data_IF_820669743780
#
_entry.id   IF_820669743780
#
_cell.length_a   1.000
_cell.length_b   1.000
_cell.length_c   1.000
_cell.angle_alpha   90.00
_cell.angle_beta   90.00
_cell.angle_gamma   90.00
#
_symmetry.space_group_name_H-M   'P 1'
#
loop_
_entity.id
_entity.type
_entity.pdbx_description
1 polymer ?
#
# COMPACT_ATOMS: atom_id res chain seq x y z
N UNK A 1 13.11 7.89 -19.82
CA UNK A 1 13.01 8.27 -18.30
C UNK A 1 11.98 9.39 -18.24
N UNK A 2 11.74 9.73 -16.62
CA UNK A 2 10.67 10.13 -16.19
C UNK A 2 11.60 11.45 -15.80
N UNK A 3 10.57 13.03 -16.05
CA UNK A 3 10.89 13.70 -15.63
C UNK A 3 10.82 14.43 -14.03
N UNK A 4 11.57 14.52 -13.62
CA UNK A 4 12.10 15.46 -12.24
C UNK A 4 12.06 17.11 -12.63
N UNK A 5 10.81 17.62 -12.41
CA UNK A 5 10.74 19.19 -12.07
C UNK A 5 11.34 19.96 -10.95
N UNK A 6 11.90 20.75 -11.10
CA UNK A 6 12.31 21.57 -9.81
C UNK A 6 11.65 23.00 -10.13
N UNK A 7 11.47 23.45 -8.37
CA UNK A 7 10.43 24.50 -8.23
C UNK A 7 11.50 25.74 -8.73
N UNK A 8 12.65 26.12 -9.20
CA UNK A 8 13.45 27.36 -9.77
C UNK A 8 13.31 26.81 -11.09
N UNK A 9 12.30 26.09 -11.67
CA UNK A 9 12.02 26.09 -13.36
C UNK A 9 12.98 25.21 -14.25
N UNK A 10 14.40 24.51 -13.50
CA UNK A 10 15.07 23.35 -14.03
C UNK A 10 14.33 22.09 -14.02
N UNK A 11 14.98 20.94 -14.23
CA UNK A 11 14.36 19.37 -13.65
C UNK A 11 15.38 18.44 -14.07
N UNK A 12 15.27 17.12 -14.02
CA UNK A 12 15.99 16.02 -14.33
C UNK A 12 15.69 15.24 -15.29
N UNK A 13 16.26 14.27 -15.82
CA UNK A 13 15.53 12.60 -16.28
C UNK A 13 15.99 12.14 -15.12
N UNK A 14 15.21 11.17 -14.59
CA UNK A 14 16.04 10.08 -14.13
C UNK A 14 15.18 8.83 -15.01
N UNK A 15 16.48 7.97 -15.69
CA UNK A 15 16.94 7.24 -16.27
C UNK A 15 17.14 5.79 -15.67
N UNK A 16 16.47 4.63 -15.68
CA UNK A 16 16.64 3.37 -15.78
C UNK A 16 17.68 2.36 -15.54
N UNK A 17 18.58 2.59 -14.95
CA UNK A 17 19.65 2.61 -14.49
C UNK A 17 21.38 3.08 -14.81
N UNK A 18 20.78 4.37 -13.97
CA UNK A 18 21.78 5.09 -13.53
C UNK A 18 21.09 5.85 -12.61
N UNK A 19 22.45 6.19 -11.48
CA UNK A 19 22.24 6.32 -9.76
C UNK A 19 22.39 8.07 -10.02
N UNK A 20 22.50 9.32 -10.86
CA UNK A 20 21.90 10.55 -11.26
C UNK A 20 21.10 10.91 -12.94
N UNK A 21 20.15 11.29 -12.40
CA UNK A 21 19.45 12.00 -13.54
C UNK A 21 19.98 12.98 -14.52
N UNK A 22 19.63 13.06 -15.65
CA UNK A 22 20.62 13.89 -16.48
C UNK A 22 19.61 15.07 -16.43
N UNK A 23 20.34 16.84 -15.98
CA UNK A 23 20.13 17.50 -15.85
C UNK A 23 18.99 18.34 -17.32
N UNK A 24 18.00 18.92 -16.95
CA UNK A 24 17.19 19.76 -17.79
C UNK A 24 17.07 21.33 -17.93
N UNK A 25 17.67 21.83 -18.49
CA UNK A 25 17.76 23.97 -18.31
C UNK A 25 16.33 23.87 -18.29
N UNK A 26 16.58 25.27 -17.94
CA UNK A 26 14.68 26.22 -17.93
C UNK A 26 14.28 25.66 -19.02
N UNK A 27 15.12 26.37 -20.89
CA UNK A 27 14.89 26.30 -22.11
C UNK A 27 14.13 24.69 -22.46
N UNK A 28 14.45 23.71 -22.02
CA UNK A 28 14.01 22.59 -22.52
C UNK A 28 12.80 21.69 -21.57
N UNK A 29 12.67 22.73 -20.53
CA UNK A 29 11.47 22.19 -19.37
C UNK A 29 10.17 22.99 -20.00
N UNK A 30 10.25 23.88 -20.65
CA UNK A 30 9.31 24.27 -21.29
C UNK A 30 8.45 23.61 -22.14
N UNK A 31 6.96 23.59 -21.28
CA UNK A 31 6.10 22.42 -21.82
C UNK A 31 5.98 21.00 -21.21
N UNK A 32 7.17 20.77 -20.61
CA UNK A 32 7.29 19.87 -20.25
C UNK A 32 6.48 19.82 -18.33
N UNK A 33 6.05 18.67 -17.99
CA UNK A 33 5.53 18.70 -16.85
C UNK A 33 6.59 17.61 -16.07
N UNK A 34 5.99 17.72 -14.69
CA UNK A 34 7.11 16.81 -13.78
C UNK A 34 6.23 15.45 -13.63
N UNK A 35 6.74 14.51 -14.00
CA UNK A 35 6.13 13.11 -14.38
C UNK A 35 6.17 12.67 -15.72
N UNK A 36 6.49 13.32 -16.62
CA UNK A 36 6.41 13.22 -17.82
C UNK A 36 7.49 12.23 -18.17
N UNK A 37 7.12 11.05 -19.49
CA UNK A 37 7.67 10.15 -19.53
C UNK A 37 8.32 10.45 -21.06
N UNK A 38 10.05 10.90 -21.13
CA UNK A 38 10.42 11.51 -22.18
C UNK A 38 11.48 10.73 -22.67
N UNK A 39 12.14 10.95 -24.25
CA UNK A 39 13.30 10.59 -24.75
C UNK A 39 14.03 11.90 -24.95
N UNK A 40 15.23 11.49 -23.72
CA UNK A 40 16.35 12.73 -24.14
C UNK A 40 17.30 12.18 -25.04
N UNK A 41 18.31 13.47 -25.64
CA UNK A 41 19.72 12.73 -25.86
C UNK A 41 20.09 13.53 -24.84
N UNK A 42 21.68 12.45 -23.96
CA UNK A 42 22.22 13.53 -23.53
C UNK A 42 23.35 14.52 -24.48
N UNK A 43 23.57 14.88 -23.60
CA UNK A 43 24.50 16.52 -23.85
C UNK A 43 25.33 16.58 -22.85
N UNK A 44 26.09 17.13 -23.36
CA UNK A 44 27.20 18.71 -22.14
C UNK A 44 26.91 19.79 -21.97
N UNK A 45 26.61 20.65 -21.31
CA UNK A 45 26.62 21.74 -21.05
C UNK A 45 27.83 22.32 -20.12
N UNK A 46 28.25 23.33 -20.33
CA UNK A 46 29.84 24.02 -19.29
C UNK A 46 30.34 22.65 -18.55
N UNK A 47 30.50 21.54 -18.82
CA UNK A 47 31.62 20.45 -17.99
C UNK A 47 30.27 19.37 -17.58
N UNK A 48 29.38 20.06 -17.33
CA UNK A 48 28.00 19.38 -16.41
C UNK A 48 27.16 18.17 -17.52
N UNK A 49 27.16 17.22 -17.08
CA UNK A 49 26.15 16.32 -18.13
C UNK A 49 24.47 17.11 -18.13
N UNK A 50 23.77 16.81 -19.13
CA UNK A 50 22.74 17.39 -19.34
C UNK A 50 21.46 16.47 -20.32
N UNK A 51 20.75 17.04 -20.27
CA UNK A 51 19.06 16.47 -21.32
C UNK A 51 19.11 17.45 -22.52
N UNK A 52 18.93 16.94 -23.65
CA UNK A 52 17.75 18.14 -24.37
C UNK A 52 16.77 17.17 -25.00
N UNK A 53 15.62 17.45 -25.00
CA UNK A 53 14.21 16.69 -25.25
C UNK A 53 13.98 16.18 -26.49
N UNK A 54 13.95 15.22 -26.73
CA UNK A 54 13.55 14.78 -28.33
C UNK A 54 12.39 14.84 -28.17
N UNK A 55 11.62 14.04 -27.14
CA UNK A 55 10.09 13.93 -27.55
C UNK A 55 9.54 13.38 -26.20
N UNK A 56 8.10 13.94 -25.79
CA UNK A 56 7.89 12.99 -24.78
C UNK A 56 6.58 11.96 -25.05
N UNK A 57 7.48 10.76 -24.79
CA UNK A 57 6.83 9.78 -25.22
C UNK A 57 5.28 9.08 -24.34
N UNK A 58 5.07 9.39 -22.78
CA UNK A 58 4.22 9.60 -22.05
C UNK A 58 3.92 11.03 -21.94
N UNK A 59 3.00 11.77 -21.72
CA UNK A 59 2.56 12.64 -21.29
C UNK A 59 1.89 11.79 -19.64
N UNK A 60 2.71 12.85 -18.78
CA UNK A 60 2.10 12.71 -16.94
C UNK A 60 0.76 13.03 -17.16
N UNK A 61 -0.02 12.78 -15.86
CA UNK A 61 -1.59 13.64 -15.95
C UNK A 61 -1.68 15.44 -15.70
N UNK A 62 -2.00 15.53 -16.70
CA UNK A 62 -2.78 17.11 -17.00
C UNK A 62 -3.18 17.70 -16.03
N UNK A 63 -3.74 16.63 -15.46
CA UNK A 63 -5.37 16.94 -13.67
C UNK A 63 -3.85 17.72 -12.75
N UNK A 64 -4.15 18.62 -12.46
CA UNK A 64 -3.51 19.12 -10.78
C UNK A 64 -4.95 20.31 -9.80
N UNK A 65 -4.83 20.30 -8.77
CA UNK A 65 -4.99 20.90 -8.05
C UNK A 65 -4.27 21.72 -7.57
N UNK A 66 -4.98 23.42 -7.30
CA UNK A 66 -5.07 24.43 -7.07
C UNK A 66 -5.75 25.45 -6.31
N UNK A 67 -5.19 26.62 -5.98
CA UNK A 67 -6.01 27.39 -5.39
C UNK A 67 -6.44 28.64 -6.91
N UNK A 68 -8.03 28.78 -6.88
CA UNK A 68 -8.33 29.93 -7.96
C UNK A 68 -8.28 31.20 -7.37
N UNK A 69 -7.63 32.35 -7.93
CA UNK A 69 -7.37 33.60 -7.57
C UNK A 69 -7.37 34.36 -8.90
N UNK A 70 -8.09 35.34 -8.56
CA UNK A 70 -8.68 36.85 -9.47
C UNK A 70 -8.03 37.85 -9.43
N UNK A 71 -6.22 37.47 -10.25
CA UNK A 71 -5.83 38.92 -10.51
C UNK A 71 -6.26 39.53 -11.72
N UNK A 72 -5.97 41.27 -10.80
CA UNK A 72 -6.69 42.02 -12.32
C UNK A 72 -8.02 41.93 -13.24
N UNK A 73 -8.73 41.04 -13.12
CA UNK A 73 -10.00 40.30 -13.84
C UNK A 73 -9.62 39.38 -14.14
N UNK A 74 -8.25 38.76 -14.29
CA UNK A 74 -7.99 37.32 -14.87
C UNK A 74 -8.08 36.23 -13.78
N UNK A 75 -8.13 34.96 -14.27
CA UNK A 75 -8.41 34.09 -13.44
C UNK A 75 -6.61 33.25 -13.46
N UNK A 76 -6.22 33.14 -12.20
CA UNK A 76 -5.22 32.29 -12.31
C UNK A 76 -5.64 30.87 -11.47
N UNK A 77 -4.70 30.08 -11.41
CA UNK A 77 -4.93 28.93 -10.49
C UNK A 77 -3.29 28.56 -10.21
N UNK A 78 -3.13 28.59 -8.62
CA UNK A 78 -1.83 28.71 -7.82
C UNK A 78 -2.12 27.07 -7.60
N UNK A 79 -0.91 26.30 -8.34
CA UNK A 79 -0.88 24.59 -8.42
C UNK A 79 -0.47 24.64 -6.17
N UNK A 80 -1.17 23.61 -5.98
CA UNK A 80 -0.64 23.27 -4.03
C UNK A 80 0.97 22.66 -4.66
N UNK A 81 1.01 21.52 -5.55
CA UNK A 81 2.16 21.06 -5.85
C UNK A 81 3.72 22.02 -5.48
N UNK A 82 4.43 22.11 -4.96
CA UNK A 82 5.44 22.72 -5.23
C UNK A 82 6.09 22.41 -6.10
N UNK A 83 6.52 21.24 -6.75
CA UNK A 83 7.12 20.92 -8.05
C UNK A 83 6.45 21.28 -9.28
N UNK A 84 5.17 22.02 -9.16
CA UNK A 84 4.65 23.24 -10.32
C UNK A 84 4.66 24.53 -10.14
N UNK A 85 5.11 25.03 -9.81
CA UNK A 85 4.86 26.40 -9.08
C UNK A 85 4.40 27.71 -10.37
N UNK A 86 4.63 27.23 -11.26
CA UNK A 86 3.83 28.10 -12.28
C UNK A 86 2.61 28.07 -12.19
N UNK A 87 1.83 29.55 -12.36
CA UNK A 87 0.22 30.13 -12.41
C UNK A 87 -0.23 29.65 -13.60
N UNK A 88 -1.33 28.99 -13.68
CA UNK A 88 -1.93 28.60 -14.51
C UNK A 88 -2.92 29.07 -15.03
N UNK A 89 -2.98 29.77 -16.30
CA UNK A 89 -3.96 31.44 -16.62
C UNK A 89 -5.66 30.41 -17.12
N UNK A 90 -6.75 30.85 -16.47
CA UNK A 90 -7.73 30.32 -16.64
C UNK A 90 -8.62 31.07 -17.09
N UNK A 91 -9.33 31.16 -18.48
CA UNK A 91 -10.24 31.94 -19.19
C UNK A 91 -11.64 32.18 -18.50
N UNK A 92 -12.10 32.97 -18.38
CA UNK A 92 -13.43 33.26 -18.49
C UNK A 92 -14.20 32.10 -18.15
N UNK A 93 -14.38 31.82 -19.53
CA UNK A 93 -14.95 30.32 -20.21
C UNK A 93 -14.41 28.71 -19.61
N UNK A 94 -13.59 28.77 -19.16
CA UNK A 94 -12.76 28.23 -18.73
C UNK A 94 -12.89 27.68 -17.11
N UNK A 95 -13.68 28.64 -16.56
CA UNK A 95 -13.15 28.87 -14.87
C UNK A 95 -14.59 27.85 -14.32
N UNK A 96 -15.35 27.49 -14.98
CA UNK A 96 -16.59 26.51 -14.49
C UNK A 96 -17.34 27.34 -13.41
N UNK A 97 -17.64 28.49 -13.32
CA UNK A 97 -18.09 28.89 -11.84
C UNK A 97 -17.05 29.58 -10.70
N UNK A 98 -16.17 29.40 -11.20
CA UNK A 98 -14.99 29.00 -10.07
C UNK A 98 -14.89 30.84 -9.40
N UNK A 99 -14.90 31.09 -8.27
CA UNK A 99 -14.41 32.05 -7.72
C UNK A 99 -12.92 32.52 -7.15
N UNK A 100 -12.91 33.74 -6.84
CA UNK A 100 -11.29 33.79 -6.19
C UNK A 100 -11.57 33.19 -4.75
N UNK A 101 -10.21 32.46 -4.57
CA UNK A 101 -10.22 31.60 -3.29
C UNK A 101 -10.80 30.24 -3.50
N UNK A 102 -11.47 30.09 -4.40
CA UNK A 102 -12.05 28.39 -4.43
C UNK A 102 -11.24 27.49 -4.78
N UNK A 103 -10.74 26.53 -3.61
CA UNK A 103 -9.79 25.27 -4.57
C UNK A 103 -10.47 24.60 -5.48
N UNK A 104 -9.82 24.11 -6.74
CA UNK A 104 -10.33 23.62 -8.05
C UNK A 104 -9.31 22.97 -8.29
N UNK A 105 -10.08 21.41 -9.01
CA UNK A 105 -9.20 20.46 -9.72
C UNK A 105 -9.21 20.79 -11.03
N UNK A 106 -7.94 21.42 -11.98
CA UNK A 106 -7.74 21.84 -13.51
C UNK A 106 -6.97 20.54 -14.29
N UNK A 107 -7.69 20.43 -15.57
CA UNK A 107 -6.97 20.59 -17.10
C UNK A 107 -5.72 21.33 -17.24
N UNK A 108 -4.67 21.21 -17.26
CA UNK A 108 -3.60 22.21 -17.89
C UNK A 108 -3.20 21.45 -19.23
N UNK A 109 -3.29 22.60 -20.01
CA UNK A 109 -3.43 22.40 -21.75
C UNK A 109 -1.71 22.34 -21.86
N UNK A 110 -1.39 21.89 -22.32
CA UNK A 110 0.15 21.61 -22.69
C UNK A 110 0.51 22.57 -23.77
N UNK A 111 1.45 22.78 -24.35
CA UNK A 111 2.32 23.67 -25.02
C UNK A 111 1.96 25.00 -25.30
N UNK A 112 1.26 25.92 -24.15
CA UNK A 112 1.25 26.98 -23.97
C UNK A 112 1.74 27.93 -23.12
N UNK A 113 2.77 28.82 -23.51
CA UNK A 113 3.29 29.81 -22.39
C UNK A 113 2.62 31.20 -22.17
N UNK A 114 1.94 31.93 -21.44
CA UNK A 114 1.98 30.75 -19.92
C UNK A 114 1.01 29.90 -20.49
N UNK A 115 1.24 28.78 -19.80
CA UNK A 115 0.28 27.58 -19.30
C UNK A 115 -1.45 28.25 -18.91
N UNK A 116 -2.15 27.27 -19.75
CA UNK A 116 -3.36 27.82 -19.60
C UNK A 116 -4.28 26.57 -19.30
N UNK A 117 -4.97 26.56 -18.05
CA UNK A 117 -5.72 25.47 -17.84
C UNK A 117 -7.43 25.45 -18.15
N UNK A 118 -8.29 24.11 -17.69
CA UNK A 118 -9.65 24.73 -17.73
C UNK A 118 -9.70 23.48 -16.19
N UNK A 119 -11.07 24.64 -15.82
CA UNK A 119 -11.46 23.98 -14.24
C UNK A 119 -12.93 22.43 -14.43
N UNK A 120 -12.08 21.82 -14.09
CA UNK A 120 -12.73 20.33 -14.28
C UNK A 120 -14.05 20.10 -12.78
N UNK A 121 -13.90 20.78 -11.88
CA UNK A 121 -14.24 20.52 -10.76
C UNK A 121 -14.13 21.60 -9.61
N UNK A 122 -15.25 22.34 -9.48
CA UNK A 122 -15.38 23.71 -8.34
C UNK A 122 -15.03 22.97 -6.98
N UNK A 123 -14.25 23.07 -5.49
CA UNK A 123 -14.70 22.31 -4.57
C UNK A 123 -14.67 23.14 -3.54
N UNK A 124 -14.65 24.28 -3.55
CA UNK A 124 -15.35 25.59 -2.49
C UNK A 124 -13.92 26.28 -1.65
N UNK A 125 -14.26 27.07 -1.34
CA UNK A 125 -13.49 27.39 -0.24
C UNK A 125 -13.15 27.01 1.25
N UNK A 126 -13.99 26.38 1.54
CA UNK A 126 -13.59 25.50 3.19
C UNK A 126 -13.47 24.65 2.79
N UNK A 127 -12.24 23.95 3.02
CA UNK A 127 -12.03 22.50 2.62
C UNK A 127 -12.30 21.93 3.94
N UNK A 128 -12.85 20.98 4.49
CA UNK A 128 -12.78 19.99 5.32
C UNK A 128 -11.84 18.60 5.26
N UNK A 129 -11.44 18.23 5.86
CA UNK A 129 -10.17 17.16 5.78
C UNK A 129 -11.02 16.31 4.66
N UNK A 130 -12.57 15.53 4.35
CA UNK A 130 -12.65 14.51 3.67
C UNK A 130 -12.39 15.49 1.84
N UNK A 131 -12.89 16.63 2.16
CA UNK A 131 -12.47 17.47 0.66
C UNK A 131 -10.93 17.58 0.58
N UNK A 132 -10.04 17.94 1.66
CA UNK A 132 -8.41 17.85 1.34
C UNK A 132 -8.29 16.73 1.00
N UNK A 133 -8.84 14.89 1.22
CA UNK A 133 -8.46 13.58 1.20
C UNK A 133 -8.67 13.75 -0.47
N UNK A 134 -10.03 13.93 -0.85
CA UNK A 134 -10.54 13.99 -2.40
C UNK A 134 -9.11 14.58 -3.11
N UNK A 135 -8.96 16.02 -2.53
CA UNK A 135 -7.81 16.80 -2.95
C UNK A 135 -6.19 15.99 -3.48
N UNK A 136 -5.92 15.41 -2.31
CA UNK A 136 -4.85 14.67 -2.57
C UNK A 136 -5.12 13.10 -3.35
N UNK A 137 -6.27 12.39 -3.45
CA UNK A 137 -6.50 11.47 -4.20
C UNK A 137 -6.82 12.28 -5.62
N UNK A 138 -7.22 12.96 -5.87
CA UNK A 138 -7.10 13.27 -7.82
C UNK A 138 -5.61 14.48 -8.10
N UNK A 139 -5.09 15.15 -7.09
CA UNK A 139 -3.32 15.25 -7.09
C UNK A 139 -2.60 14.03 -7.56
N UNK A 140 -2.38 13.10 -7.14
CA UNK A 140 -1.90 11.66 -7.09
C UNK A 140 -2.68 10.40 -8.04
N UNK A 141 -3.25 10.99 -9.06
CA UNK A 141 -4.27 10.16 -10.00
C UNK A 141 -4.46 8.81 -9.50
N UNK A 142 -5.68 8.59 -8.47
CA UNK A 142 -5.50 7.52 -7.61
C UNK A 142 -7.10 7.38 -8.31
N UNK A 143 -7.55 6.56 -8.38
CA UNK A 143 -9.02 5.93 -9.04
C UNK A 143 -9.92 5.28 -8.17
N UNK A 144 -10.83 6.28 -7.76
CA UNK A 144 -11.92 5.93 -7.12
C UNK A 144 -12.78 5.13 -7.75
N UNK A 145 -13.26 4.66 -8.11
CA UNK A 145 -14.16 3.90 -9.40
C UNK A 145 -14.06 2.76 -10.22
N UNK A 146 -13.97 1.54 -9.68
CA UNK A 146 -13.73 0.61 -10.71
C UNK A 146 -14.00 0.32 -12.28
N UNK A 147 -13.63 -0.14 -13.58
CA UNK A 147 -13.68 -0.08 -14.42
C UNK A 147 -15.43 -0.79 -14.75
N UNK A 148 -16.50 -0.79 -15.42
CA UNK A 148 -17.18 -1.38 -15.68
C UNK A 148 -17.21 -3.16 -15.93
N UNK A 149 -16.22 -3.48 -16.64
CA UNK A 149 -15.50 -4.98 -17.12
C UNK A 149 -14.96 -5.39 -15.26
N UNK A 150 -14.25 -4.66 -14.86
CA UNK A 150 -13.50 -5.11 -13.77
C UNK A 150 -14.66 -5.35 -12.70
N UNK A 151 -16.10 -4.75 -12.45
CA UNK A 151 -17.23 -5.36 -12.06
C UNK A 151 -17.60 -6.03 -12.49
N UNK A 152 -17.99 -6.53 -13.43
CA UNK A 152 -18.84 -7.39 -13.80
C UNK A 152 -18.30 -8.71 -13.52
N UNK A 153 -16.70 -8.50 -14.05
CA UNK A 153 -16.04 -9.98 -13.44
C UNK A 153 -16.01 -10.51 -11.91
N UNK A 154 -15.56 -9.60 -11.16
CA UNK A 154 -16.38 -9.13 -9.34
C UNK A 154 -17.90 -10.11 -9.87
N UNK A 155 -18.82 -9.33 -10.32
CA UNK A 155 -19.81 -10.15 -9.94
C UNK A 155 -20.21 -11.25 -10.38
N UNK A 156 -19.80 -12.10 -11.45
CA UNK A 156 -19.81 -12.87 -11.73
C UNK A 156 -19.42 -14.22 -10.71
N UNK A 157 -18.42 -13.64 -9.91
CA UNK A 157 -17.80 -14.77 -8.79
C UNK A 157 -19.37 -15.53 -7.65
N UNK A 158 -18.62 -16.46 -7.19
CA UNK A 158 -20.47 -16.88 -6.58
C UNK A 158 -20.19 -15.66 -5.31
N UNK A 159 -21.26 -16.57 -4.27
CA UNK A 159 -21.12 -15.59 -3.04
C UNK A 159 -20.57 -16.25 -2.29
N UNK A 160 -20.36 -17.21 -2.09
CA UNK A 160 -19.07 -18.23 -1.66
C UNK A 160 -18.31 -19.43 -1.78
N UNK A 161 -17.44 -19.57 -1.26
CA UNK A 161 -16.59 -20.83 -1.49
C UNK A 161 -17.63 -21.85 -2.21
N UNK A 162 -16.93 -22.61 -3.15
CA UNK A 162 -18.29 -23.92 -3.60
C UNK A 162 -17.23 -25.23 -3.18
N UNK A 163 -18.29 -26.16 -3.09
CA UNK A 163 -17.06 -27.64 -2.60
C UNK A 163 -16.29 -27.43 -3.84
N UNK A 164 -16.55 -27.53 -5.20
CA UNK A 164 -15.38 -27.81 -6.30
C UNK A 164 -14.53 -27.00 -6.19
N UNK A 165 -14.55 -25.69 -5.97
CA UNK A 165 -13.34 -24.79 -5.36
C UNK A 165 -11.98 -25.16 -4.48
N UNK A 166 -12.73 -26.04 -3.53
CA UNK A 166 -11.75 -26.97 -2.41
C UNK A 166 -11.29 -28.57 -2.69
N UNK A 167 -11.67 -28.63 -4.10
CA UNK A 167 -11.18 -29.86 -4.87
C UNK A 167 -9.99 -29.76 -4.44
N UNK A 168 -8.99 -31.25 -3.92
CA UNK A 168 -7.69 -31.10 -4.03
C UNK A 168 -6.65 -30.43 -3.21
N UNK A 169 -7.66 -29.89 -2.47
CA UNK A 169 -6.66 -28.42 -1.40
C UNK A 169 -6.42 -29.06 -0.17
N UNK A 170 -5.28 -29.00 1.01
CA UNK A 170 -5.72 -29.50 2.06
C UNK A 170 -6.62 -28.92 2.91
N UNK A 171 -7.53 -29.80 3.59
CA UNK A 171 -8.24 -29.32 4.68
C UNK A 171 -7.80 -29.32 5.94
N UNK A 172 -7.57 -27.85 6.41
CA UNK A 172 -6.82 -27.70 7.79
C UNK A 172 -7.70 -26.90 8.32
N UNK A 173 -9.64 -27.26 7.52
CA UNK A 173 -10.53 -26.25 8.85
C UNK A 173 -10.45 -26.49 10.27
N UNK A 174 -10.08 -27.95 10.55
CA UNK A 174 -9.81 -28.67 11.71
C UNK A 174 -8.86 -28.29 12.54
N UNK A 175 -7.86 -26.40 12.18
CA UNK A 175 -6.78 -26.04 13.36
C UNK A 175 -7.37 -25.17 13.51
N UNK A 176 -7.25 -24.17 14.72
CA UNK A 176 -7.59 -23.20 15.82
C UNK A 176 -7.05 -21.64 14.80
N UNK A 177 -6.86 -21.93 13.34
CA UNK A 177 -6.80 -20.46 12.81
C UNK A 177 -7.48 -19.54 13.67
N UNK A 178 -7.20 -18.43 13.25
CA UNK A 178 -7.60 -17.25 13.89
C UNK A 178 -7.44 -15.62 13.20
N UNK A 179 -7.48 -14.86 12.76
CA UNK A 179 -7.48 -13.60 11.92
C UNK A 179 -7.22 -12.44 13.24
N UNK A 180 -5.75 -11.54 13.18
CA UNK A 180 -5.69 -10.77 14.66
C UNK A 180 -5.43 -9.44 13.40
N UNK A 181 -6.55 -8.35 13.80
CA UNK A 181 -6.25 -7.17 12.81
C UNK A 181 -6.86 -5.61 13.74
N UNK A 182 -6.89 -4.80 13.29
CA UNK A 182 -7.33 -3.56 14.02
C UNK A 182 -8.52 -3.48 14.14
N UNK A 183 -9.18 -3.02 14.84
CA UNK A 183 -10.66 -3.44 15.08
C UNK A 183 -11.71 -2.71 13.81
N UNK A 184 -10.64 -1.56 12.95
CA UNK A 184 -11.38 -1.03 11.71
C UNK A 184 -11.13 -2.06 10.17
N UNK A 185 -10.62 -2.84 10.69
CA UNK A 185 -9.89 -3.93 9.54
C UNK A 185 -11.54 -4.93 8.87
N UNK A 186 -11.51 -4.91 7.89
CA UNK A 186 -12.42 -6.14 7.11
C UNK A 186 -12.12 -7.36 6.26
N UNK A 187 -11.26 -6.79 5.17
CA UNK A 187 -9.77 -7.49 4.79
C UNK A 187 -9.10 -7.99 5.67
N UNK A 188 -8.91 -9.27 5.99
CA UNK A 188 -8.24 -10.46 6.88
C UNK A 188 -7.38 -11.16 5.89
N UNK A 189 -6.31 -10.89 5.44
CA UNK A 189 -5.10 -11.11 4.48
C UNK A 189 -4.85 -12.53 5.53
N UNK A 190 -4.08 -12.65 6.19
CA UNK A 190 -3.74 -13.67 7.05
C UNK A 190 -4.34 -14.00 7.89
N UNK A 191 -4.20 -15.39 8.55
CA UNK A 191 -4.77 -16.15 9.65
C UNK A 191 -3.30 -17.17 10.16
N UNK A 192 -3.53 -16.71 11.59
CA UNK A 192 -2.23 -18.10 12.29
C UNK A 192 -2.71 -18.95 13.16
N UNK A 193 -2.01 -20.37 13.03
CA UNK A 193 -1.83 -21.28 13.73
C UNK A 193 -0.69 -21.54 14.08
N UNK A 194 -0.44 -21.58 15.35
CA UNK A 194 0.95 -22.07 16.53
C UNK A 194 0.25 -23.17 17.05
N UNK A 195 0.93 -24.26 17.09
CA UNK A 195 1.31 -25.85 17.88
C UNK A 195 2.22 -26.34 18.32
N UNK A 196 1.99 -26.41 19.87
CA UNK A 196 3.62 -27.65 20.54
C UNK A 196 3.82 -28.57 19.54
N UNK A 197 5.38 -29.17 19.18
CA UNK A 197 5.53 -30.56 18.33
C UNK A 197 6.96 -30.79 19.19
N UNK A 198 6.92 -31.72 19.85
CA UNK A 198 7.65 -32.49 21.01
C UNK A 198 8.32 -31.27 22.07
N UNK A 199 9.59 -30.42 21.81
CA UNK A 199 9.91 -29.72 22.55
C UNK A 199 10.03 -28.08 21.37
N UNK A 200 9.85 -28.59 20.26
CA UNK A 200 9.55 -27.48 18.96
C UNK A 200 8.03 -27.08 18.94
N UNK A 201 7.76 -26.37 17.81
CA UNK A 201 6.52 -25.63 17.21
C UNK A 201 6.27 -26.31 15.66
N UNK A 202 5.21 -26.10 15.55
CA UNK A 202 4.36 -25.63 14.11
C UNK A 202 3.74 -24.88 13.75
N UNK A 203 4.54 -23.79 13.14
CA UNK A 203 3.32 -22.33 12.86
C UNK A 203 3.07 -22.91 10.88
N UNK A 204 1.65 -21.98 11.08
CA UNK A 204 1.13 -22.08 10.16
C UNK A 204 0.71 -20.56 10.02
N UNK A 205 0.84 -20.25 9.22
CA UNK A 205 0.64 -18.89 8.36
C UNK A 205 -0.36 -19.16 7.01
N UNK A 206 -1.82 -18.85 7.08
CA UNK A 206 -2.81 -18.85 6.00
C UNK A 206 -2.93 -17.49 5.29
N UNK A 207 -2.28 -17.68 3.73
CA UNK A 207 -3.00 -16.36 3.22
C UNK A 207 -3.57 -16.38 2.40
N UNK A 208 -5.17 -15.36 2.25
CA UNK A 208 -5.89 -15.50 1.43
C UNK A 208 -5.69 -15.93 -0.34
N UNK A 209 -6.57 -16.68 -0.61
CA UNK A 209 -5.75 -16.82 -2.14
C UNK A 209 -6.81 -15.81 -2.93
N UNK A 210 -5.81 -15.07 -3.19
CA UNK A 210 -6.10 -14.16 -4.05
C UNK A 210 -6.19 -14.10 -5.53
N UNK A 211 -5.71 -15.16 -6.02
CA UNK A 211 -4.84 -15.46 -7.10
C UNK A 211 -5.93 -16.29 -7.86
N UNK A 212 -6.93 -17.02 -6.94
CA UNK A 212 -7.83 -18.13 -6.90
C UNK A 212 -9.02 -17.57 -7.55
N UNK A 213 -9.84 -16.33 -7.40
CA UNK A 213 -10.32 -15.51 -7.98
C UNK A 213 -9.95 -13.98 -8.77
N UNK A 214 -8.35 -14.07 -9.02
CA UNK A 214 -7.73 -12.63 -9.86
C UNK A 214 -7.28 -13.72 -11.12
N UNK A 215 -7.69 -14.10 -12.23
CA UNK A 215 -6.77 -15.14 -12.82
C UNK A 215 -6.28 -14.15 -13.87
N UNK A 216 -4.56 -14.60 -13.91
CA UNK A 216 -3.76 -13.86 -15.23
C UNK A 216 -4.69 -13.05 -15.88
N UNK A 217 -4.09 -12.50 -16.54
CA UNK A 217 -4.89 -11.18 -17.91
C UNK A 217 -6.62 -11.16 -17.71
N UNK A 218 -7.18 -11.25 -16.44
CA UNK A 218 -8.21 -10.66 -16.89
C UNK A 218 -8.50 -9.20 -16.10
N UNK A 219 -9.66 -8.48 -16.35
CA UNK A 219 -9.49 -7.19 -16.11
C UNK A 219 -9.42 -6.80 -14.58
N UNK A 220 -9.82 -7.88 -13.50
CA UNK A 220 -9.04 -8.04 -12.12
C UNK A 220 -7.72 -7.88 -12.58
N UNK A 221 -6.72 -8.34 -12.78
CA UNK A 221 -5.73 -9.07 -12.72
C UNK A 221 -4.97 -7.38 -13.33
N UNK A 222 -5.86 -6.90 -14.25
CA UNK A 222 -5.02 -5.71 -14.86
C UNK A 222 -5.23 -4.49 -14.11
N UNK A 223 -6.46 -4.09 -13.45
CA UNK A 223 -6.60 -3.12 -12.70
C UNK A 223 -6.12 -3.23 -11.21
N UNK A 224 -5.97 -4.36 -10.81
CA UNK A 224 -4.98 -4.65 -9.51
C UNK A 224 -3.82 -4.29 -9.88
N UNK A 225 -2.81 -5.18 -10.81
CA UNK A 225 -1.78 -4.41 -11.01
C UNK A 225 -1.43 -2.80 -11.62
N UNK A 226 -2.67 -2.57 -11.93
CA UNK A 226 -2.53 -0.67 -12.28
C UNK A 226 -2.64 -0.13 -11.08
N UNK A 227 -3.33 -0.59 -10.09
CA UNK A 227 -3.51 -0.08 -8.78
C UNK A 227 -2.10 -0.37 -8.01
N UNK A 228 -1.86 -1.12 -8.17
CA UNK A 228 -1.10 -1.43 -7.24
C UNK A 228 -0.56 -2.14 -6.43
N UNK A 229 -1.27 -1.11 -4.89
CA UNK A 229 -1.83 -1.77 -3.37
C UNK A 229 -3.08 -0.73 -3.28
N UNK A 230 -3.70 -0.79 -1.96
CA UNK A 230 -5.13 -0.15 -1.53
C UNK A 230 -4.34 0.83 -0.79
N UNK A 231 -5.08 2.04 -1.06
CA UNK A 231 -4.77 3.16 -0.44
C UNK A 231 -5.76 3.65 1.00
N UNK A 232 -4.93 3.71 1.98
CA UNK A 232 -5.52 3.55 3.76
C UNK A 232 -5.60 5.88 3.81
N UNK A 233 -6.40 6.16 3.57
CA UNK A 233 -6.93 7.54 3.70
C UNK A 233 -7.04 7.68 5.98
N UNK A 234 -7.38 8.64 6.02
CA UNK A 234 -8.24 8.55 7.23
C UNK A 234 -9.68 8.54 7.45
N UNK A 235 -10.46 8.56 6.60
CA UNK A 235 -11.91 8.59 6.18
C UNK A 235 -12.46 7.36 5.69
N UNK A 236 -11.34 6.66 4.56
CA UNK A 236 -11.95 5.45 3.59
C UNK A 236 -10.38 4.82 3.33
N UNK A 237 -10.76 3.60 2.75
CA UNK A 237 -9.77 2.83 1.82
C UNK A 237 -9.81 3.23 0.67
N UNK A 238 -9.29 3.36 -0.03
CA UNK A 238 -9.81 3.29 -2.06
C UNK A 238 -8.77 1.69 -1.96
N UNK A 239 -9.86 0.84 -2.32
CA UNK A 239 -8.94 -0.82 -2.13
C UNK A 239 -8.82 -1.01 -3.73
N UNK A 240 -7.48 -2.12 -3.54
CA UNK A 240 -7.16 -2.69 -4.61
C UNK A 240 -7.94 -3.39 -5.40
N UNK A 241 -9.17 -4.52 -4.98
CA UNK A 241 -9.68 -4.84 -5.27
C UNK A 241 -10.95 -4.88 -5.17
N UNK A 242 -11.85 -5.18 -5.44
CA UNK A 242 -13.86 -4.83 -5.65
C UNK A 242 -14.22 -5.31 -4.15
N UNK A 243 -14.91 -4.55 -3.47
CA UNK A 243 -15.17 -5.16 -2.05
C UNK A 243 -15.66 -6.74 -2.19
N UNK A 244 -16.42 -7.40 -2.58
CA UNK A 244 -16.74 -8.56 -2.76
C UNK A 244 -15.60 -9.29 -2.68
N UNK A 245 -14.78 -9.04 -3.51
CA UNK A 245 -13.26 -9.74 -3.14
C UNK A 245 -12.95 -9.67 -1.50
N UNK A 246 -11.94 -8.20 -1.57
CA UNK A 246 -11.36 -7.82 -0.35
C UNK A 246 -12.22 -7.96 0.87
N UNK A 247 -12.99 -7.77 0.81
CA UNK A 247 -14.10 -7.97 2.31
C UNK A 247 -14.74 -9.06 2.06
N UNK A 248 -15.31 -9.82 1.19
CA UNK A 248 -15.71 -11.44 0.99
C UNK A 248 -14.92 -12.67 0.88
N UNK A 249 -14.81 -12.87 -0.75
CA UNK A 249 -13.87 -14.14 -0.66
C UNK A 249 -12.52 -14.53 -0.63
N UNK A 250 -11.59 -13.17 -0.54
CA UNK A 250 -10.08 -13.46 0.33
C UNK A 250 -10.48 -12.88 1.40
N UNK A 251 -11.19 -12.14 2.21
CA UNK A 251 -11.13 -12.21 3.41
C UNK A 251 -11.37 -13.45 4.39
N UNK A 252 -10.42 -14.11 4.96
CA UNK A 252 -10.51 -14.77 5.89
C UNK A 252 -10.99 -14.53 6.60
N UNK A 253 -12.47 -14.41 6.81
CA UNK A 253 -14.01 -14.16 7.86
C UNK A 253 -14.06 -15.17 9.04
N UNK A 254 -14.30 -15.23 10.07
CA UNK A 254 -14.57 -16.34 10.90
C UNK A 254 -16.11 -17.02 10.62
N UNK A 255 -15.59 -18.42 11.15
CA UNK A 255 -16.30 -19.52 10.73
C UNK A 255 -17.52 -19.51 9.82
N UNK A 256 -16.49 -19.30 8.47
CA UNK A 256 -16.67 -19.72 7.44
C UNK A 256 -15.83 -20.16 6.77
N UNK A 257 -16.05 -21.44 5.91
CA UNK A 257 -14.55 -21.86 4.67
C UNK A 257 -13.62 -20.74 3.87
N UNK A 258 -12.59 -20.97 3.77
CA UNK A 258 -12.02 -19.60 2.93
C UNK A 258 -10.48 -20.31 2.29
N UNK A 259 -10.44 -20.41 0.84
CA UNK A 259 -8.96 -20.71 0.57
C UNK A 259 -8.24 -19.78 0.52
N UNK A 260 -6.97 -20.82 0.91
CA UNK A 260 -6.11 -20.26 1.68
C UNK A 260 -4.67 -20.90 1.11
N UNK A 261 -3.69 -19.25 0.47
CA UNK A 261 -2.07 -20.67 0.63
C UNK A 261 -1.49 -20.58 1.87
N UNK A 262 -1.07 -22.16 2.23
CA UNK A 262 -0.82 -21.98 3.70
C UNK A 262 0.40 -22.45 3.51
N UNK A 263 1.20 -21.47 4.26
CA UNK A 263 2.83 -21.88 4.62
C UNK A 263 2.95 -22.95 6.30
N UNK A 264 3.17 -23.94 5.97
CA UNK A 264 3.88 -24.57 7.67
C UNK A 264 5.28 -24.43 7.44
N UNK A 265 5.16 -24.01 9.11
CA UNK A 265 7.18 -23.30 8.77
C UNK A 265 7.03 -24.95 10.57
N UNK A 266 8.26 -25.46 10.16
CA UNK A 266 8.64 -26.11 11.56
C UNK A 266 9.54 -25.67 12.39
N UNK A 267 9.87 -24.80 13.59
CA UNK A 267 10.80 -24.67 14.83
C UNK A 267 11.19 -25.75 15.55
N UNK A 268 12.38 -26.10 16.07
CA UNK A 268 13.05 -26.31 17.13
C UNK A 268 12.79 -25.17 18.13
N UNK A 269 13.18 -26.08 19.59
CA UNK A 269 12.87 -24.98 20.57
C UNK A 269 13.75 -23.66 20.68
N UNK A 270 14.65 -23.85 19.88
CA UNK A 270 15.27 -22.32 19.89
C UNK A 270 14.66 -21.29 19.15
N UNK A 271 13.98 -21.80 18.19
CA UNK A 271 13.12 -21.06 17.20
C UNK A 271 13.68 -20.79 16.06
N UNK A 272 14.14 -21.82 15.72
CA UNK A 272 15.23 -22.00 14.35
C UNK A 272 14.16 -22.98 13.73
N UNK A 273 14.37 -22.10 12.80
CA UNK A 273 13.03 -22.99 11.37
C UNK A 273 13.74 -24.01 10.80
N UNK A 274 13.45 -25.34 10.71
CA UNK A 274 14.03 -26.59 10.52
C UNK A 274 12.99 -26.92 9.30
N UNK A 275 11.93 -26.73 8.75
CA UNK A 275 10.98 -26.83 7.13
C UNK A 275 10.23 -25.95 6.92
N UNK A 276 10.02 -25.78 5.62
CA UNK A 276 9.32 -24.93 5.17
C UNK A 276 8.50 -25.74 4.23
N UNK A 277 6.73 -25.54 4.23
CA UNK A 277 5.87 -26.36 3.00
C UNK A 277 5.42 -25.44 2.44
N UNK A 278 4.82 -24.99 1.50
CA UNK A 278 3.32 -24.15 1.17
C UNK A 278 2.95 -24.71 -0.06
N UNK A 279 1.07 -24.68 0.20
CA UNK A 279 0.40 -25.43 -0.43
C UNK A 279 -0.75 -24.72 -0.17
N UNK A 280 -1.66 -25.22 -1.25
CA UNK A 280 -3.14 -24.32 -1.21
C UNK A 280 -4.10 -25.47 -0.04
N UNK A 281 -4.58 -24.88 0.37
CA UNK A 281 -5.48 -24.88 1.78
C UNK A 281 -7.21 -24.59 1.56
N UNK A 282 -7.83 -25.04 2.49
CA UNK A 282 -8.86 -24.41 3.10
C UNK A 282 -8.92 -24.49 4.42
N UNK A 283 -9.54 -23.41 4.67
CA UNK A 283 -9.16 -23.40 6.05
C UNK A 283 -10.92 -22.39 6.67
N UNK A 284 -10.57 -22.59 7.93
CA UNK A 284 -12.09 -22.06 8.92
C UNK A 284 -11.29 -21.42 9.78
N UNK A 285 -11.67 -20.20 9.89
CA UNK A 285 -10.79 -19.15 10.94
C UNK A 285 -11.96 -19.12 12.23
N UNK A 286 -11.56 -19.80 13.38
CA UNK A 286 -12.58 -19.70 14.28
C UNK A 286 -12.82 -18.48 15.97
N UNK A 287 -11.94 -17.74 15.54
CA UNK A 287 -12.26 -16.02 15.46
C UNK A 287 -10.88 -15.10 14.75
N UNK A 288 -12.37 -13.96 14.52
CA UNK A 288 -11.55 -12.33 14.21
C UNK A 288 -11.40 -12.21 15.32
N UNK A 289 -10.02 -11.63 16.11
CA UNK A 289 -9.47 -10.92 17.28
C UNK A 289 -9.28 -9.78 16.57
N UNK A 290 -9.02 -8.84 18.18
CA UNK A 290 -8.53 -7.50 17.88
C UNK A 290 -6.86 -7.63 18.19
N UNK A 291 -6.31 -6.80 17.62
CA UNK A 291 -4.52 -6.36 18.60
C UNK A 291 -5.03 -6.23 20.36
N UNK A 292 -5.99 -5.54 20.50
CA UNK A 292 -6.14 -5.39 22.39
C UNK A 292 -6.86 -6.89 22.91
N UNK A 293 -7.90 -7.22 22.14
CA UNK A 293 -8.40 -8.15 22.76
C UNK A 293 -7.08 -9.57 22.45
N UNK A 294 -6.00 -9.70 21.66
CA UNK A 294 -5.22 -10.67 21.64
C UNK A 294 -4.27 -10.35 22.94
N UNK A 295 -3.58 -9.06 22.84
CA UNK A 295 -3.53 -8.18 23.71
C UNK A 295 -3.83 -8.66 25.10
N UNK A 296 -4.57 -8.71 26.14
CA UNK A 296 -5.71 -8.81 27.01
C UNK A 296 -5.48 -10.04 27.17
N UNK A 297 -5.45 -11.16 26.25
CA UNK A 297 -5.14 -12.60 26.63
C UNK A 297 -3.79 -12.61 27.08
N UNK A 298 -2.91 -12.52 26.13
CA UNK A 298 -1.35 -12.54 26.20
C UNK A 298 -0.72 -11.90 27.10
N UNK A 299 -1.11 -10.78 27.67
CA UNK A 299 -0.57 -10.23 28.66
C UNK A 299 -1.30 -9.63 30.24
N UNK A 300 -2.22 -9.84 30.32
CA UNK A 300 -3.23 -9.72 31.55
C UNK A 300 -3.89 -10.96 31.69
N UNK A 301 -3.87 -11.93 30.72
CA UNK A 301 -4.82 -13.43 31.07
C UNK A 301 -5.90 -13.27 31.33
N UNK A 302 -6.04 -12.27 30.36
CA UNK A 302 -8.31 -12.29 30.65
C UNK A 302 -8.98 -12.77 29.72
N UNK A 303 -9.72 -13.99 30.41
CA UNK A 303 -10.53 -15.06 30.09
C UNK A 303 -11.26 -14.35 29.17
N UNK A 304 -12.07 -13.86 29.46
CA UNK A 304 -13.29 -12.92 29.16
C UNK A 304 -12.88 -12.68 27.35
N UNK A 305 -11.29 -11.92 27.13
CA UNK A 305 -11.37 -11.83 25.78
C UNK A 305 -11.26 -12.54 25.15
N UNK A 306 -10.72 -13.84 25.27
CA UNK A 306 -11.09 -14.77 24.00
C UNK A 306 -11.84 -16.37 24.88
N UNK A 307 -12.92 -16.02 24.14
CA UNK A 307 -14.16 -17.29 24.80
C UNK A 307 -13.66 -18.50 24.51
N UNK A 308 -12.56 -19.02 23.14
CA UNK A 308 -12.61 -20.34 23.23
C UNK A 308 -10.98 -20.42 23.20
N UNK A 309 -11.30 -21.69 24.41
CA UNK A 309 -9.65 -22.34 24.98
C UNK A 309 -8.91 -22.51 24.05
N UNK A 310 -9.31 -23.31 22.96
CA UNK A 310 -8.40 -23.89 21.98
C UNK A 310 -7.37 -22.50 21.13
N UNK A 311 -8.05 -21.85 21.09
CA UNK A 311 -7.47 -20.21 20.83
C UNK A 311 -6.52 -19.86 21.39
N UNK A 312 -6.91 -20.31 22.45
CA UNK A 312 -6.07 -19.11 24.11
C UNK A 312 -4.96 -20.09 24.10
N UNK A 313 -4.90 -21.55 23.75
CA UNK A 313 -3.48 -22.66 24.41
C UNK A 313 -2.99 -22.35 22.50
N UNK A 314 -3.27 -21.67 21.44
CA UNK A 314 -2.89 -21.79 20.14
C UNK A 314 -2.03 -20.36 20.54
N UNK A 315 -2.97 -19.41 20.91
CA UNK A 315 -2.14 -17.99 20.99
C UNK A 315 -0.54 -17.62 22.68
N UNK A 316 -0.84 -18.78 23.24
CA UNK A 316 -0.04 -19.30 24.11
C UNK A 316 1.38 -20.27 23.42
N UNK A 317 1.13 -20.93 22.49
CA UNK A 317 2.18 -21.77 21.91
C UNK A 317 2.71 -20.68 21.09
N UNK A 318 2.06 -19.88 20.18
CA UNK A 318 3.04 -18.10 19.40
C UNK A 318 3.24 -17.50 19.97
N UNK A 319 3.23 -17.22 21.43
CA UNK A 319 3.83 -15.83 22.14
C UNK A 319 5.18 -16.37 22.51
N UNK A 320 5.13 -18.08 23.12
CA UNK A 320 6.41 -18.71 23.37
C UNK A 320 7.10 -18.73 21.69
N UNK A 321 6.72 -19.16 20.76
CA UNK A 321 7.86 -18.90 19.28
C UNK A 321 8.29 -17.81 19.38
N UNK A 322 7.56 -16.45 19.47
CA UNK A 322 7.96 -15.03 19.58
C UNK A 322 8.60 -14.88 19.79
N UNK A 323 8.64 -15.14 21.14
CA UNK A 323 9.72 -14.63 21.96
C UNK A 323 11.27 -15.55 21.66
N UNK A 324 11.33 -16.36 21.43
CA UNK A 324 12.50 -16.96 20.68
C UNK A 324 12.87 -16.74 19.05
N UNK A 325 11.99 -16.05 18.69
CA UNK A 325 12.13 -15.70 17.07
C UNK A 325 12.51 -14.31 17.28
N UNK A 326 12.15 -13.05 18.38
CA UNK A 326 12.50 -12.04 18.83
C UNK A 326 14.14 -12.08 19.14
N UNK A 327 14.04 -13.05 20.31
CA UNK A 327 15.59 -13.33 20.37
C UNK A 327 16.56 -13.38 19.47
N UNK A 328 16.24 -14.44 18.39
CA UNK A 328 16.90 -14.37 17.49
C UNK A 328 17.11 -12.96 16.02
N UNK A 329 16.21 -12.64 16.26
CA UNK A 329 16.57 -11.12 15.50
C UNK A 329 17.25 -10.21 16.31
N UNK A 330 17.00 -10.15 17.60
CA UNK A 330 17.76 -9.04 18.31
C UNK A 330 19.49 -9.64 17.84
N UNK A 331 19.88 -11.01 18.15
CA UNK A 331 21.41 -11.27 17.75
C UNK A 331 21.55 -11.61 16.41
N UNK A 332 20.86 -10.89 15.41
CA UNK A 332 20.94 -10.62 14.34
C UNK A 332 21.53 -9.45 13.66
N UNK A 333 21.51 -8.78 14.66
CA UNK A 333 21.54 -6.77 14.68
C UNK A 333 20.44 -6.38 13.85
N UNK A 334 19.30 -7.03 13.80
CA UNK A 334 17.86 -6.06 12.86
C UNK A 334 17.57 -4.49 13.83
N UNK A 335 17.45 -4.02 12.90
CA UNK A 335 17.25 -2.39 13.69
C UNK A 335 15.92 -3.19 13.68
N UNK A 336 15.53 -2.44 15.09
CA UNK A 336 14.30 -1.89 15.36
C UNK A 336 13.92 -0.84 15.81
N UNK A 337 13.48 0.16 15.32
CA UNK A 337 12.39 1.46 15.15
C UNK A 337 10.98 1.52 15.75
N UNK A 338 10.96 2.10 16.93
CA UNK A 338 9.63 1.77 17.56
C UNK A 338 9.38 3.45 17.69
N UNK A 339 8.84 3.58 16.39
CA UNK A 339 8.45 5.25 16.17
C UNK A 339 7.09 5.39 16.59
N UNK A 340 6.56 5.93 17.19
CA UNK A 340 5.11 6.12 17.63
C UNK A 340 4.14 6.54 16.49
N UNK A 341 3.34 5.74 15.72
CA UNK A 341 2.21 6.36 15.22
C UNK A 341 0.99 7.09 15.58
N UNK A 342 0.87 8.88 14.56
CA UNK A 342 -0.49 8.92 15.08
C UNK A 342 -0.96 8.95 13.89
N UNK A 343 -2.80 8.61 14.37
CA UNK A 343 -3.77 8.67 13.50
C UNK A 343 -4.43 10.01 13.82
N UNK A 344 -5.35 10.38 13.05
CA UNK A 344 -6.54 11.20 13.01
C UNK A 344 -7.63 10.46 12.88
N UNK A 345 -8.40 10.47 14.17
CA UNK A 345 -9.77 10.43 14.54
C UNK A 345 -10.86 11.31 14.14
N UNK A 346 -11.31 10.78 12.80
CA UNK A 346 -12.70 12.18 12.15
C UNK A 346 -13.94 11.60 13.13
N UNK A 347 -14.38 12.90 13.12
CA UNK A 347 -15.70 13.26 13.66
C UNK A 347 -16.71 14.10 12.61
N UNK A 348 -17.97 13.91 12.10
CA UNK A 348 -18.44 14.51 11.54
C UNK A 348 -17.85 15.42 10.60
N UNK A 349 -17.30 14.96 9.68
CA UNK A 349 -15.86 15.61 8.72
C UNK A 349 -14.73 16.37 9.37
N UNK A 350 -15.04 16.26 10.89
CA UNK A 350 -13.42 17.26 11.32
C UNK A 350 -12.76 16.33 12.09
N UNK A 351 -11.39 16.60 12.39
CA UNK A 351 -10.31 16.32 13.37
C UNK A 351 -10.79 16.16 14.60
N UNK A 352 -11.79 15.08 15.33
CA UNK A 352 -12.18 15.16 17.10
C UNK A 352 -10.57 14.90 17.68
N UNK A 353 -9.45 13.85 17.47
CA UNK A 353 -8.71 13.86 18.02
C UNK A 353 -7.55 13.11 17.33
N UNK A 354 -6.02 13.32 17.97
CA UNK A 354 -5.12 12.59 17.31
C UNK A 354 -5.13 11.80 18.33
N UNK A 355 -4.90 10.01 17.70
CA UNK A 355 -4.65 8.75 18.52
C UNK A 355 -3.47 8.64 18.32
N UNK A 356 -2.38 8.03 19.44
CA UNK A 356 -1.34 7.58 19.41
C UNK A 356 -1.57 5.85 18.94
N UNK A 357 -1.20 5.37 18.24
CA UNK A 357 -1.36 3.92 18.43
C UNK A 357 -0.32 3.06 19.00
N UNK A 358 -0.27 2.44 20.10
CA UNK A 358 0.64 1.77 20.94
C UNK A 358 0.65 0.67 19.83
N UNK A 359 1.88 0.04 20.02
CA UNK A 359 2.31 -1.46 19.67
C UNK A 359 2.10 -2.04 20.79
N UNK A 360 1.70 -3.06 20.60
CA UNK A 360 1.89 -4.45 22.09
C UNK A 360 2.07 -5.39 21.32
N UNK A 361 1.75 -6.57 22.39
CA UNK A 361 2.49 -8.07 21.98
C UNK A 361 1.72 -8.96 21.04
N UNK A 362 0.83 -8.37 20.76
CA UNK A 362 -0.26 -9.19 19.64
C UNK A 362 0.66 -8.58 18.37
N UNK A 363 0.98 -7.09 18.00
CA UNK A 363 1.29 -6.79 16.69
C UNK A 363 2.39 -7.31 16.34
N UNK A 364 3.95 -7.27 17.96
CA UNK A 364 5.16 -8.00 17.56
C UNK A 364 4.73 -9.26 17.44
N UNK A 365 4.03 -10.47 17.73
CA UNK A 365 3.69 -11.95 17.48
C UNK A 365 3.28 -11.86 15.61
N UNK A 366 2.63 -11.25 15.52
CA UNK A 366 1.88 -10.98 14.04
C UNK A 366 2.98 -10.60 13.29
N UNK A 367 3.59 -10.10 13.58
CA UNK A 367 4.94 -9.46 12.86
C UNK A 367 6.04 -10.43 12.83
N UNK A 368 6.38 -11.10 13.87
CA UNK A 368 7.28 -11.90 13.64
C UNK A 368 7.22 -13.25 12.92
N UNK A 369 5.71 -13.87 12.76
CA UNK A 369 4.67 -15.02 11.89
C UNK A 369 4.82 -14.61 10.55
N UNK A 370 4.82 -13.00 10.51
CA UNK A 370 4.38 -12.67 8.89
C UNK A 370 5.88 -12.63 8.48
N UNK A 371 6.67 -11.58 9.44
CA UNK A 371 8.28 -12.17 8.44
C UNK A 371 8.94 -13.56 8.57
N UNK A 372 8.67 -14.48 9.30
CA UNK A 372 9.23 -16.00 9.32
C UNK A 372 8.68 -16.50 7.84
N UNK A 373 7.38 -15.97 7.75
CA UNK A 373 6.52 -16.78 6.50
C UNK A 373 6.96 -16.42 5.18
N UNK A 374 7.43 -14.48 5.25
CA UNK A 374 8.10 -14.15 4.19
C UNK A 374 9.22 -14.23 3.70
N UNK A 375 10.11 -14.40 4.74
CA UNK A 375 11.22 -15.71 4.72
C UNK A 375 11.47 -16.51 4.43
N UNK A 376 10.86 -17.79 4.43
CA UNK A 376 10.87 -18.76 4.12
C UNK A 376 10.18 -19.20 2.81
N UNK A 377 8.74 -18.01 2.21
CA UNK A 377 8.54 -17.94 1.06
C UNK A 377 9.78 -17.80 0.17
N UNK A 378 10.41 -16.38 0.29
CA UNK A 378 11.60 -15.91 -0.62
C UNK A 378 12.68 -16.67 -0.33
N UNK A 379 13.38 -17.57 0.26
CA UNK A 379 14.21 -18.99 0.08
C UNK A 379 13.94 -20.01 -0.40
N UNK A 380 12.89 -20.06 -0.68
CA UNK A 380 12.24 -21.16 -0.98
C UNK A 380 11.78 -21.26 -2.31
N UNK A 381 11.31 -20.17 -3.01
CA UNK A 381 11.47 -19.38 -4.61
C UNK A 381 13.26 -18.97 -5.15
N UNK A 382 13.88 -18.67 -4.25
CA UNK A 382 15.10 -18.26 -4.14
C UNK A 382 15.70 -19.46 -4.88
N UNK A 383 15.64 -20.85 -4.15
CA UNK A 383 16.34 -22.15 -3.86
C UNK A 383 15.63 -22.69 -5.75
N UNK A 384 14.56 -22.17 -5.98
CA UNK A 384 14.43 -22.80 -7.07
C UNK A 384 14.52 -22.19 -8.31
N UNK A 385 14.76 -20.93 -8.20
CA UNK A 385 15.23 -19.93 -9.44
C UNK A 385 13.97 -19.44 -9.73
N UNK A 386 12.94 -19.38 -9.49
CA UNK A 386 12.05 -18.56 -9.77
C UNK A 386 11.97 -17.18 -9.61
N UNK A 387 11.58 -16.65 -10.65
CA UNK A 387 11.58 -15.33 -11.05
C UNK A 387 9.77 -14.32 -9.84
N UNK A 388 10.86 -13.31 -8.73
CA UNK A 388 10.02 -13.42 -7.75
C UNK A 388 10.06 -11.61 -7.51
N UNK A 389 9.37 -10.70 -7.36
CA UNK A 389 9.49 -9.62 -6.52
C UNK A 389 10.22 -9.40 -5.01
N UNK A 390 11.33 -9.26 -5.09
CA UNK A 390 11.82 -9.21 -3.48
C UNK A 390 11.41 -7.54 -2.97
N UNK A 391 11.23 -7.68 -1.51
CA UNK A 391 11.30 -6.79 -0.56
C UNK A 391 12.50 -6.79 -0.44
N UNK A 392 13.05 -5.31 -0.99
CA UNK A 392 14.97 -4.64 -0.75
C UNK A 392 14.92 -3.74 0.15
N UNK A 393 15.80 -3.62 0.52
CA UNK A 393 16.29 -2.78 1.15
C UNK A 393 18.00 -2.19 1.24
N UNK A 394 18.62 -1.76 0.48
CA UNK A 394 19.68 -1.54 0.24
C UNK A 394 20.69 -0.82 1.09
N UNK A 395 22.13 -1.34 1.29
CA UNK A 395 23.16 -0.85 2.04
C UNK A 395 23.23 0.81 2.42
N UNK A 396 23.19 1.59 3.33
CA UNK A 396 23.50 3.06 3.17
C UNK A 396 24.48 3.21 2.06
N UNK A 397 24.10 4.33 1.50
CA UNK A 397 25.48 4.96 1.34
C UNK A 397 26.74 5.41 1.87
N UNK A 398 28.05 5.26 1.44
CA UNK A 398 29.34 5.66 2.33
C UNK A 398 29.05 6.90 2.67
N UNK A 399 28.62 7.92 2.09
CA UNK A 399 28.51 9.49 2.30
C UNK A 399 27.45 9.76 3.20
N UNK A 400 26.60 8.46 3.39
CA UNK A 400 25.46 8.78 4.20
C UNK A 400 26.37 8.22 5.63
N UNK A 401 27.22 7.19 5.88
CA UNK A 401 28.02 6.88 7.12
C UNK A 401 28.68 7.96 7.33
N UNK A 402 29.46 8.27 6.56
CA UNK A 402 30.45 9.16 6.77
C UNK A 402 29.66 10.32 7.82
N UNK A 403 28.60 10.89 7.63
CA UNK A 403 28.06 12.35 7.54
C UNK A 403 27.66 11.81 9.24
N UNK A 404 27.00 10.71 9.10
CA UNK A 404 26.82 10.10 10.69
C UNK A 404 27.50 10.34 11.88
N UNK A 405 29.01 9.76 11.54
CA UNK A 405 30.43 9.67 12.51
C UNK A 405 30.83 11.15 12.43
#
# INVERSE_FOLDING_TARGET
GVVSAHPDGFGFVDVEGRDKGLFLPHEEMRGLMHGDVVEVRATRRRGRESAELVRIVEPAPSVLVGQFVVEAGTGLVQPRSRRMPQNILVRKRDADGARDGDWVRIEVRRGGAPLTGRVLEVLGRDLTPGRLIDLIVAEQGIETEFPPEVMAEADALPAAVRRRDMEGRTDLRHLPFVTIDGADARDFDDAICVLPRGDGFEAWVAIADVAQYVPHGSALDAEARRRGNSFYFPDRVIPMLPEKLSNGLCSLNPKVPRLAMAVRMRFDPNGRRRAVQAFEAVIHSQARLTYDQAAEWLEDRRESAIANPKVREMLDAALRLHQKLETLRKRRGALDLDVPEVRAVLHEGSVARLSQTRRNVAHHLIEELMLAANTAVAEYMERRKCALLYRVHPAPERESIEALN
#
